data_IF_900804809773
#
_entry.id   IF_900804809773
#
_cell.length_a   1.000
_cell.length_b   1.000
_cell.length_c   1.000
_cell.angle_alpha   90.00
_cell.angle_beta   90.00
_cell.angle_gamma   90.00
#
_symmetry.space_group_name_H-M   'P 1'
#
loop_
_entity.id
_entity.type
_entity.pdbx_description
1 polymer ?
#
# COMPACT_ATOMS: atom_id res chain seq x y z
N UNK A 1 17.84 -10.41 -22.00
CA UNK A 1 17.33 -10.39 -20.73
C UNK A 1 18.37 -11.23 -19.96
N UNK A 2 18.64 -10.52 -18.89
CA UNK A 2 19.77 -10.48 -18.02
C UNK A 2 19.43 -11.82 -16.93
N UNK A 3 19.41 -12.77 -16.92
CA UNK A 3 19.19 -13.99 -16.08
C UNK A 3 19.43 -13.66 -14.60
N UNK A 4 19.35 -13.43 -13.43
CA UNK A 4 19.43 -13.60 -12.37
C UNK A 4 19.67 -15.03 -11.75
N UNK A 5 20.98 -15.01 -11.14
CA UNK A 5 21.08 -16.09 -10.61
C UNK A 5 20.26 -16.85 -9.11
N UNK A 6 19.79 -18.19 -9.70
CA UNK A 6 18.88 -18.37 -8.53
C UNK A 6 18.85 -18.22 -6.86
N UNK A 7 20.40 -18.29 -6.61
CA UNK A 7 21.00 -17.93 -5.30
C UNK A 7 20.21 -16.62 -5.06
N UNK A 8 20.06 -15.80 -5.82
CA UNK A 8 19.80 -14.40 -5.33
C UNK A 8 18.65 -13.66 -5.65
N UNK A 9 17.94 -14.67 -5.72
CA UNK A 9 16.28 -13.76 -5.78
C UNK A 9 15.77 -14.52 -4.69
N UNK A 10 16.05 -15.27 -3.67
CA UNK A 10 15.59 -15.12 -1.94
C UNK A 10 16.18 -14.22 -1.57
N UNK A 11 17.42 -13.09 -1.78
CA UNK A 11 17.53 -12.37 -1.12
C UNK A 11 17.32 -11.37 -1.33
N UNK A 12 17.05 -11.01 -2.89
CA UNK A 12 16.31 -9.72 -3.48
C UNK A 12 14.91 -9.87 -2.76
N UNK A 13 14.05 -10.94 -2.90
CA UNK A 13 12.84 -11.07 -2.48
C UNK A 13 12.37 -10.19 -0.66
N UNK A 14 13.74 -10.47 0.22
CA UNK A 14 13.59 -10.54 1.80
C UNK A 14 13.92 -9.00 1.60
N UNK A 15 14.87 -8.23 1.18
CA UNK A 15 15.14 -7.10 0.84
C UNK A 15 13.76 -6.00 0.15
N UNK A 16 13.45 -6.63 -0.46
CA UNK A 16 12.15 -5.94 -1.24
C UNK A 16 11.14 -5.83 0.22
N UNK A 17 11.08 -7.02 0.48
CA UNK A 17 9.82 -6.79 1.38
C UNK A 17 10.26 -6.28 2.98
N UNK A 18 11.71 -5.82 3.16
CA UNK A 18 11.88 -5.14 4.42
C UNK A 18 11.42 -3.62 3.76
N UNK A 19 12.19 -3.01 2.62
CA UNK A 19 12.24 -1.88 1.90
C UNK A 19 10.76 -1.62 1.64
N UNK A 20 9.56 -2.64 1.44
CA UNK A 20 8.44 -2.04 1.61
C UNK A 20 7.40 -2.06 3.00
N UNK A 21 7.79 -3.18 4.24
CA UNK A 21 7.79 -3.08 5.32
C UNK A 21 7.97 -1.34 5.84
N UNK A 22 9.05 -1.05 5.48
CA UNK A 22 9.86 0.56 6.09
C UNK A 22 8.72 1.23 5.49
N UNK A 23 8.66 1.32 3.85
CA UNK A 23 7.83 2.54 3.16
C UNK A 23 6.16 2.72 3.42
N UNK A 24 5.93 1.09 3.15
CA UNK A 24 4.28 1.06 3.85
C UNK A 24 4.10 2.07 5.04
N UNK A 25 4.42 1.35 6.30
CA UNK A 25 4.30 1.89 6.96
C UNK A 25 4.98 3.62 7.75
N UNK A 26 5.59 4.27 6.83
CA UNK A 26 5.88 5.39 7.12
C UNK A 26 4.73 5.85 6.25
N UNK A 27 4.25 5.43 5.05
CA UNK A 27 3.23 6.25 4.24
C UNK A 27 1.94 5.90 4.72
N UNK A 28 1.47 5.41 5.27
CA UNK A 28 0.39 5.06 6.05
C UNK A 28 0.41 5.65 7.04
N UNK A 29 1.49 5.85 8.22
CA UNK A 29 1.66 6.78 9.35
C UNK A 29 1.32 8.54 9.08
N UNK A 30 2.13 8.33 8.10
CA UNK A 30 2.03 10.31 7.47
C UNK A 30 0.39 10.40 6.64
N UNK A 31 0.15 9.66 5.71
CA UNK A 31 -1.10 9.41 5.12
C UNK A 31 -2.39 9.87 5.95
N UNK A 32 -2.09 8.45 7.10
CA UNK A 32 -3.35 8.42 8.11
C UNK A 32 -3.36 9.96 8.91
N UNK A 33 -2.33 10.52 9.70
CA UNK A 33 -2.11 11.97 10.52
C UNK A 33 -2.39 12.87 9.73
N UNK A 34 -1.57 12.82 8.67
CA UNK A 34 -2.00 13.96 7.75
C UNK A 34 -3.53 14.41 7.22
N UNK A 35 -4.00 13.40 6.62
CA UNK A 35 -5.24 13.81 5.92
C UNK A 35 -6.14 12.68 6.92
N UNK A 36 -6.16 11.61 6.63
CA UNK A 36 -7.40 10.87 7.30
C UNK A 36 -7.97 11.04 8.36
N UNK A 37 -7.24 10.81 9.52
CA UNK A 37 -7.35 11.53 11.17
C UNK A 37 -8.03 12.70 10.34
N UNK A 38 -7.40 13.73 10.33
CA UNK A 38 -8.15 14.74 10.59
C UNK A 38 -9.90 15.39 9.67
N UNK A 39 -9.12 14.62 8.32
CA UNK A 39 -10.98 14.60 7.09
C UNK A 39 -11.84 13.89 8.08
N UNK A 40 -11.74 12.40 8.76
CA UNK A 40 -12.77 11.88 9.22
C UNK A 40 -13.34 12.43 10.39
N UNK A 41 -12.23 13.27 11.37
CA UNK A 41 -12.91 13.96 12.20
C UNK A 41 -14.05 14.96 12.15
N UNK A 42 -13.33 15.90 10.76
CA UNK A 42 -14.09 17.21 10.51
C UNK A 42 -15.30 16.36 9.78
N UNK A 43 -15.68 15.34 9.37
CA UNK A 43 -16.73 15.01 8.41
C UNK A 43 -17.60 14.43 9.38
N UNK A 44 -17.21 14.44 10.98
CA UNK A 44 -17.98 13.21 11.69
C UNK A 44 -18.36 13.93 13.01
N UNK A 45 -18.57 15.39 13.38
CA UNK A 45 -18.11 15.83 14.36
C UNK A 45 -19.34 15.57 15.57
N UNK A 46 -20.01 14.94 15.86
CA UNK A 46 -21.21 13.84 16.11
C UNK A 46 -20.77 13.33 17.35
N UNK A 47 -19.58 12.55 16.38
CA UNK A 47 -19.10 11.09 17.20
C UNK A 47 -17.95 11.54 18.22
N UNK A 48 -17.95 11.26 19.05
CA UNK A 48 -17.11 11.07 19.83
C UNK A 48 -15.79 10.34 19.74
N UNK A 49 -14.87 10.48 19.69
CA UNK A 49 -13.27 9.79 20.08
C UNK A 49 -13.48 8.84 17.80
N UNK A 50 -13.66 9.82 17.17
CA UNK A 50 -13.34 9.30 15.61
C UNK A 50 -12.36 9.11 15.73
N UNK A 51 -11.92 7.80 15.11
CA UNK A 51 -10.09 7.39 14.57
C UNK A 51 -9.66 7.15 16.24
N UNK A 52 -9.65 6.33 16.89
CA UNK A 52 -9.02 6.45 18.46
C UNK A 52 -7.52 5.91 18.12
N UNK A 53 -6.77 6.21 18.75
CA UNK A 53 -5.18 5.75 18.45
C UNK A 53 -5.26 5.25 19.84
N UNK A 54 -5.88 4.18 20.32
CA UNK A 54 -5.70 2.99 21.58
C UNK A 54 -5.11 2.13 20.93
N UNK A 55 -4.44 1.25 21.79
CA UNK A 55 -4.16 -0.30 21.46
C UNK A 55 -5.08 -1.25 20.53
N UNK A 56 -5.52 -1.98 20.85
CA UNK A 56 -6.58 -2.19 20.23
C UNK A 56 -6.80 -1.82 18.73
N UNK A 57 -6.75 -0.41 17.96
CA UNK A 57 -6.62 -0.56 16.86
C UNK A 57 -5.62 -0.19 15.91
N UNK A 58 -4.23 0.21 17.02
CA UNK A 58 -3.03 -0.33 16.24
C UNK A 58 -2.36 -1.68 16.35
N UNK A 59 -2.84 -2.31 17.30
CA UNK A 59 -2.80 -4.01 16.71
C UNK A 59 -3.57 -4.44 15.25
N UNK A 60 -4.88 -3.64 15.38
CA UNK A 60 -5.31 -4.05 14.17
C UNK A 60 -5.20 -3.88 12.38
N UNK A 61 -4.25 -2.06 12.91
CA UNK A 61 -3.61 -1.80 12.05
C UNK A 61 -2.45 -2.14 11.80
N UNK A 62 -1.44 -2.73 12.54
CA UNK A 62 -0.15 -3.76 12.46
C UNK A 62 -0.75 -5.17 11.45
N UNK A 63 -1.88 -5.31 11.68
CA UNK A 63 -2.34 -6.46 10.86
C UNK A 63 -2.75 -6.40 9.63
N UNK A 64 -3.52 -5.34 9.65
CA UNK A 64 -3.58 -4.43 8.09
C UNK A 64 -2.42 -4.21 7.19
N UNK A 65 -1.29 -3.80 8.10
CA UNK A 65 -0.23 -3.02 7.33
C UNK A 65 0.62 -4.74 6.80
N UNK A 66 0.97 -5.62 7.51
CA UNK A 66 1.48 -7.20 7.43
C UNK A 66 0.33 -7.44 6.14
N UNK A 67 -0.16 -7.81 6.65
CA UNK A 67 -1.24 -8.15 4.70
C UNK A 67 -1.22 -6.90 3.87
N UNK A 68 -0.86 -5.70 3.82
CA UNK A 68 -0.74 -4.84 2.53
C UNK A 68 0.91 -4.66 2.57
N UNK A 69 2.05 -5.20 3.18
CA UNK A 69 2.71 -5.30 2.77
C UNK A 69 3.49 -7.05 2.02
N UNK A 70 2.78 -7.60 2.62
CA UNK A 70 2.88 -8.94 1.82
C UNK A 70 2.36 -9.08 0.54
N UNK A 71 0.79 -8.87 0.76
CA UNK A 71 0.37 -8.39 -0.57
C UNK A 71 1.16 -7.65 -1.83
N UNK A 72 1.65 -6.53 -1.42
CA UNK A 72 2.16 -4.91 -2.15
C UNK A 72 3.38 -6.11 -2.75
N UNK A 73 4.38 -6.50 -1.99
CA UNK A 73 5.69 -7.07 -2.31
C UNK A 73 5.55 -8.23 -3.11
N UNK A 74 4.50 -9.06 -2.47
CA UNK A 74 4.26 -10.80 -3.08
C UNK A 74 3.29 -10.82 -4.59
N UNK A 75 2.45 -9.62 -4.68
CA UNK A 75 2.16 -9.55 -6.11
C UNK A 75 2.89 -8.64 -7.05
N UNK A 76 3.28 -7.62 -6.69
CA UNK A 76 4.22 -6.85 -7.26
C UNK A 76 5.40 -8.52 -8.06
N UNK A 77 5.55 -8.82 -7.17
CA UNK A 77 6.91 -10.03 -7.35
C UNK A 77 6.27 -11.14 -8.88
N UNK A 78 5.12 -11.10 -8.18
CA UNK A 78 4.62 -12.59 -9.21
C UNK A 78 4.32 -11.94 -10.93
N UNK A 79 4.00 -10.86 -10.52
CA UNK A 79 3.53 -10.00 -11.74
C UNK A 79 4.99 -9.42 -12.62
N UNK A 80 6.09 -8.80 -11.50
CA UNK A 80 7.25 -8.80 -12.85
C UNK A 80 7.93 -9.95 -13.00
N UNK A 81 8.03 -10.92 -12.62
CA UNK A 81 8.40 -12.32 -12.81
C UNK A 81 7.96 -12.90 -14.01
N UNK A 82 6.43 -12.85 -14.04
CA UNK A 82 5.66 -13.67 -15.21
C UNK A 82 6.16 -12.45 -16.55
N UNK A 83 5.88 -10.59 -16.24
CA UNK A 83 5.53 -10.15 -17.51
C UNK A 83 7.13 -9.73 -17.48
N UNK A 84 8.04 -9.45 -16.58
CA UNK A 84 9.24 -8.99 -16.90
C UNK A 84 9.72 -7.81 -16.03
N UNK A 85 10.48 -7.60 -15.57
CA UNK A 85 10.66 -6.09 -14.34
C UNK A 85 11.13 -4.76 -15.07
N UNK A 86 9.94 -4.48 -15.68
CA UNK A 86 10.61 -3.03 -16.72
C UNK A 86 9.62 -2.55 -15.59
N UNK A 87 9.82 -0.59 -15.96
CA UNK A 87 9.50 0.34 -15.27
C UNK A 87 7.63 0.28 -15.21
N UNK A 88 7.43 0.15 -16.25
CA UNK A 88 6.48 0.44 -17.31
C UNK A 88 5.36 -0.95 -16.51
N UNK A 89 6.05 -2.32 -16.41
CA UNK A 89 4.94 -3.44 -15.79
C UNK A 89 4.95 -3.33 -14.18
N UNK A 90 5.78 -2.12 -13.63
CA UNK A 90 6.00 -1.79 -12.00
C UNK A 90 5.18 -1.15 -11.83
N UNK A 91 4.60 -0.31 -12.74
CA UNK A 91 3.96 1.05 -12.49
C UNK A 91 2.35 0.14 -12.60
N UNK A 92 1.99 -1.06 -13.85
CA UNK A 92 0.87 -1.59 -13.65
C UNK A 92 0.64 -3.11 -12.79
N UNK A 93 1.59 -3.08 -12.17
CA UNK A 93 1.53 -3.56 -10.72
C UNK A 93 1.15 -2.98 -9.87
N UNK A 94 1.50 -1.77 -9.39
CA UNK A 94 1.31 -0.83 -8.43
C UNK A 94 -0.42 -0.55 -8.74
N UNK A 95 -0.53 0.20 -9.79
CA UNK A 95 -1.85 0.15 -10.08
C UNK A 95 -3.15 -0.54 -10.09
N UNK A 96 -2.64 -2.25 -10.62
CA UNK A 96 -3.85 -3.17 -10.40
C UNK A 96 -3.99 -3.10 -8.54
N UNK A 97 -2.73 -3.51 -7.80
CA UNK A 97 -2.98 -3.86 -6.60
C UNK A 97 -3.64 -2.51 -5.58
N UNK A 98 -3.55 -1.33 -6.26
CA UNK A 98 -4.08 -0.31 -5.67
C UNK A 98 -5.44 -0.31 -6.44
N UNK A 99 -6.06 -0.87 -7.29
CA UNK A 99 -7.66 -1.39 -7.84
C UNK A 99 -8.11 -2.59 -7.24
N UNK A 100 -7.49 -3.54 -6.46
CA UNK A 100 -8.00 -4.41 -6.24
C UNK A 100 -8.38 -3.86 -4.64
N UNK A 101 -7.33 -3.48 -4.03
CA UNK A 101 -7.30 -3.12 -2.19
C UNK A 101 -8.01 -1.77 -2.14
N UNK A 102 -7.01 -0.88 -2.72
CA UNK A 102 -8.05 0.08 -2.04
C UNK A 102 -9.30 0.77 -2.95
N UNK A 103 -9.17 0.80 -4.44
CA UNK A 103 -10.14 1.52 -4.53
C UNK A 103 -11.47 0.77 -4.16
N UNK A 104 -11.77 -0.92 -4.52
CA UNK A 104 -12.62 -1.62 -3.77
C UNK A 104 -12.62 -1.37 -2.38
N UNK A 105 -12.27 -1.18 -1.53
CA UNK A 105 -12.33 -0.62 0.03
C UNK A 105 -12.74 0.79 0.22
N UNK A 106 -12.55 1.95 -0.81
CA UNK A 106 -12.85 3.02 -0.60
C UNK A 106 -14.32 3.34 -1.15
N UNK A 107 -14.45 2.70 -2.22
CA UNK A 107 -16.08 2.36 -2.60
C UNK A 107 -16.83 2.14 -2.19
N UNK A 108 -16.12 1.08 -1.58
CA UNK A 108 -17.07 0.54 -0.70
C UNK A 108 -17.91 0.97 0.46
N UNK A 109 -16.80 1.87 1.52
CA UNK A 109 -16.90 2.75 2.42
C UNK A 109 -17.82 4.08 1.74
N UNK A 110 -17.40 4.80 0.85
CA UNK A 110 -18.23 5.43 0.24
C UNK A 110 -19.97 5.08 0.05
N UNK A 111 -20.41 4.39 -0.72
CA UNK A 111 -21.25 3.49 -1.15
C UNK A 111 -22.09 3.24 0.31
N UNK A 112 -21.59 3.10 1.63
CA UNK A 112 -22.14 2.56 2.45
C UNK A 112 -22.21 4.51 2.93
N UNK A 113 -22.19 5.56 2.95
CA UNK A 113 -21.49 6.88 3.50
C UNK A 113 -20.91 6.43 4.73
N UNK A 114 -19.67 5.62 4.66
CA UNK A 114 -19.34 5.77 5.83
C UNK A 114 -17.76 6.35 5.72
N UNK A 115 -17.33 6.85 4.47
CA UNK A 115 -16.31 8.14 3.77
C UNK A 115 -17.02 9.33 3.06
N UNK A 116 -16.68 10.28 3.14
CA UNK A 116 -16.83 11.67 2.03
C UNK A 116 -16.19 11.45 1.02
N UNK A 117 -17.04 11.87 0.12
CA UNK A 117 -16.26 12.08 -1.22
C UNK A 117 -14.93 12.60 -1.04
N UNK A 118 -14.98 13.69 -0.37
CA UNK A 118 -13.66 14.38 -0.56
C UNK A 118 -12.21 13.53 0.67
N UNK A 119 -12.97 12.90 1.60
CA UNK A 119 -11.86 11.76 1.84
C UNK A 119 -11.42 10.72 0.91
N UNK A 120 -12.19 10.23 0.16
CA UNK A 120 -12.04 9.50 -1.25
C UNK A 120 -11.37 10.19 -2.05
N UNK A 121 -11.55 11.33 -2.64
CA UNK A 121 -10.94 12.06 -3.71
C UNK A 121 -9.23 12.27 -2.94
N UNK A 122 -9.22 12.53 -1.62
CA UNK A 122 -7.27 13.07 -1.02
C UNK A 122 -7.16 11.27 -1.05
N UNK A 123 -7.35 10.32 -0.23
CA UNK A 123 -6.82 9.00 -0.19
C UNK A 123 -6.34 8.12 -1.03
N UNK A 124 -7.24 8.06 -1.96
CA UNK A 124 -7.02 6.95 -3.15
C UNK A 124 -5.74 7.43 -3.65
N UNK A 125 -5.29 8.84 -4.51
CA UNK A 125 -4.52 9.05 -5.18
C UNK A 125 -3.18 8.80 -4.11
N UNK A 126 -3.43 9.39 -2.54
CA UNK A 126 -2.23 9.41 -2.19
C UNK A 126 -1.72 7.36 -1.63
N UNK A 127 -2.61 6.73 -1.71
CA UNK A 127 -2.66 5.14 -2.04
C UNK A 127 -2.20 5.08 -3.09
N UNK A 128 -2.71 5.08 -4.25
CA UNK A 128 -1.89 4.85 -5.47
C UNK A 128 -0.28 5.42 -5.61
N UNK A 129 0.16 6.33 -5.21
CA UNK A 129 1.50 6.48 -5.35
C UNK A 129 2.17 6.04 -4.51
N UNK A 130 2.14 5.58 -3.27
CA UNK A 130 2.04 4.38 -2.29
C UNK A 130 2.45 2.86 -2.91
N UNK A 131 1.47 2.63 -3.68
CA UNK A 131 1.67 1.19 -4.58
C UNK A 131 2.37 1.34 -5.31
N UNK A 132 1.83 2.36 -6.18
CA UNK A 132 3.48 2.75 -7.14
C UNK A 132 4.92 2.77 -6.68
N UNK A 133 5.41 3.10 -5.93
CA UNK A 133 6.34 3.45 -5.37
C UNK A 133 7.23 1.65 -4.71
N UNK A 134 6.03 0.96 -4.07
CA UNK A 134 5.91 -0.47 -3.74
C UNK A 134 6.21 -1.47 -4.33
N UNK A 135 5.38 -1.16 -5.81
CA UNK A 135 6.07 -1.99 -6.87
C UNK A 135 7.45 -1.59 -7.59
N UNK A 136 7.92 -0.47 -7.50
CA UNK A 136 9.16 0.32 -8.22
C UNK A 136 10.31 -0.52 -7.20
N UNK A 137 9.98 -0.97 -5.65
CA UNK A 137 11.24 -1.17 -4.63
C UNK A 137 11.21 -2.70 -5.09
N UNK A 138 9.97 -2.83 -5.12
CA UNK A 138 10.61 -4.65 -5.92
C UNK A 138 10.90 -4.73 -6.87
N UNK A 139 10.63 -4.25 -8.03
CA UNK A 139 11.45 -3.82 -9.16
C UNK A 139 13.01 -3.77 -8.65
N UNK A 140 13.40 -2.76 -8.28
CA UNK A 140 14.68 -2.47 -8.13
C UNK A 140 15.45 -3.19 -7.50
N UNK A 141 14.65 -4.25 -6.38
CA UNK A 141 15.31 -5.30 -5.40
C UNK A 141 15.45 -6.68 -6.94
N UNK A 142 14.58 -6.98 -7.58
CA UNK A 142 14.79 -7.81 -8.82
C UNK A 142 15.56 -7.25 -9.42
N UNK A 143 16.32 -6.23 -9.59
CA UNK A 143 17.21 -5.85 -10.84
C UNK A 143 18.88 -5.76 -10.50
N UNK A 144 18.47 -5.30 -9.28
CA UNK A 144 20.08 -4.78 -8.53
C UNK A 144 20.25 -6.25 -7.29
N UNK A 145 18.97 -7.00 -6.50
CA UNK A 145 19.34 -7.51 -5.83
C UNK A 145 20.31 -8.70 -6.21
#
# INVERSE_FOLDING_TARGET
MTAIAPSNLKGAFWLALLLNLLWINASEVFRYFAFVMPLMRSSLPQLQDVAPMNLPVFMIWGVWDTVLVLAATGLSWVLLERFGPTIRNALYAGSAIWATIFVILWLGLWNMNLATTQVVLTTLPLAWLEMLIAALIVRWAMVRG
#
